data_IF_725865435394
#
_entry.id   IF_725865435394
#
_cell.length_a   1.000
_cell.length_b   1.000
_cell.length_c   1.000
_cell.angle_alpha   90.00
_cell.angle_beta   90.00
_cell.angle_gamma   90.00
#
_symmetry.space_group_name_H-M   'P 1'
#
loop_
_entity.id
_entity.type
_entity.pdbx_description
1 polymer ?
#
# COMPACT_ATOMS: atom_id res chain seq x y z
N UNK A 1 2.68 -12.76 55.45
CA UNK A 1 2.00 -13.49 56.63
C UNK A 1 2.28 -14.74 56.51
N UNK A 2 2.24 -15.59 57.47
CA UNK A 2 2.46 -17.47 57.69
C UNK A 2 1.19 -17.85 58.45
N UNK A 3 0.96 -18.69 58.32
CA UNK A 3 -0.39 -18.75 58.54
C UNK A 3 0.04 -20.36 59.26
N UNK A 4 0.05 -20.40 60.22
CA UNK A 4 0.24 -21.40 61.28
C UNK A 4 -0.87 -22.32 61.35
N UNK A 5 -0.27 -23.57 61.02
CA UNK A 5 -1.58 -24.81 60.61
C UNK A 5 -1.53 -25.42 62.46
N UNK A 6 -2.42 -25.32 63.52
CA UNK A 6 -2.26 -25.81 64.51
C UNK A 6 -2.75 -27.49 64.62
N UNK A 7 -3.06 -28.05 63.53
CA UNK A 7 -4.10 -29.30 63.57
C UNK A 7 -3.33 -29.97 62.39
N UNK A 8 -3.72 -31.59 62.68
CA UNK A 8 -2.96 -32.84 62.32
C UNK A 8 -3.83 -32.53 60.17
N UNK A 9 -3.03 -32.25 59.36
CA UNK A 9 -3.33 -31.98 58.34
C UNK A 9 -3.27 -33.45 57.32
N UNK A 10 -5.14 -33.72 57.24
CA UNK A 10 -5.10 -35.15 56.99
C UNK A 10 -5.15 -35.85 55.73
N UNK A 11 -5.24 -34.76 54.46
CA UNK A 11 -5.02 -34.55 53.07
C UNK A 11 -4.57 -32.98 53.10
N UNK A 12 -4.09 -33.03 51.81
CA UNK A 12 -3.66 -31.88 51.28
C UNK A 12 -3.63 -32.31 49.58
N UNK A 13 -4.67 -31.37 48.72
CA UNK A 13 -4.62 -31.06 47.23
C UNK A 13 -3.79 -29.75 47.06
N UNK A 14 -3.06 -29.85 46.07
CA UNK A 14 -2.44 -29.13 45.17
C UNK A 14 -3.69 -28.87 44.16
N UNK A 15 -3.96 -27.35 43.94
CA UNK A 15 -4.79 -27.08 42.26
C UNK A 15 -4.14 -27.44 41.31
N UNK A 16 -4.24 -28.50 41.07
CA UNK A 16 -3.65 -28.75 39.57
C UNK A 16 -3.75 -27.91 38.63
N UNK A 17 -2.97 -26.92 38.00
CA UNK A 17 -2.83 -26.22 36.73
C UNK A 17 -3.62 -26.84 36.14
N UNK A 18 -5.53 -26.48 35.66
CA UNK A 18 -6.00 -26.99 34.61
C UNK A 18 -5.07 -26.39 33.19
N UNK A 19 -4.73 -27.09 32.50
CA UNK A 19 -4.42 -26.88 31.43
C UNK A 19 -4.93 -26.20 29.79
N UNK A 20 -4.64 -25.15 30.39
CA UNK A 20 -5.55 -24.01 29.23
C UNK A 20 -5.77 -25.05 27.87
N UNK A 21 -6.96 -24.55 27.15
CA UNK A 21 -6.71 -25.49 26.15
C UNK A 21 -6.49 -24.62 24.46
N UNK A 22 -5.96 -25.34 23.76
CA UNK A 22 -5.24 -25.02 22.94
C UNK A 22 -5.92 -23.41 22.20
N UNK A 23 -4.80 -22.52 21.93
CA UNK A 23 -5.76 -21.46 21.22
C UNK A 23 -5.85 -22.08 19.91
N UNK A 24 -7.31 -21.90 19.29
CA UNK A 24 -7.69 -21.79 18.07
C UNK A 24 -7.22 -20.85 16.96
N UNK A 25 -6.24 -21.41 15.85
CA UNK A 25 -5.50 -21.13 15.01
C UNK A 25 -6.44 -19.89 14.37
N UNK A 26 -5.69 -18.18 14.57
CA UNK A 26 -6.50 -17.44 13.81
C UNK A 26 -5.60 -16.32 13.13
N UNK A 27 -5.93 -17.04 11.50
CA UNK A 27 -4.68 -16.12 11.21
C UNK A 27 -4.62 -13.94 10.81
N UNK A 28 -3.93 -13.47 11.52
CA UNK A 28 -4.45 -12.18 11.68
C UNK A 28 -4.40 -11.25 10.24
N UNK A 29 -3.88 -11.85 9.20
CA UNK A 29 -4.33 -11.16 7.59
C UNK A 29 -5.65 -11.82 7.42
N UNK A 30 -6.24 -12.33 7.55
CA UNK A 30 -7.87 -13.13 6.99
C UNK A 30 -8.89 -12.77 8.03
N UNK A 31 -8.49 -12.23 9.55
CA UNK A 31 -9.62 -12.16 10.48
C UNK A 31 -10.36 -10.78 10.08
N UNK A 32 -11.72 -10.88 10.43
CA UNK A 32 -12.88 -9.87 9.78
C UNK A 32 -12.45 -8.96 10.36
N UNK A 33 -12.18 -7.76 10.60
CA UNK A 33 -12.89 -6.24 11.31
C UNK A 33 -13.99 -5.94 10.95
N UNK A 34 -14.78 -5.98 12.31
CA UNK A 34 -16.22 -5.85 11.98
C UNK A 34 -16.53 -3.77 11.22
N UNK A 35 -16.04 -3.37 11.94
CA UNK A 35 -15.92 -1.70 11.92
C UNK A 35 -14.60 -1.46 11.73
N UNK A 36 -14.53 -0.24 11.26
CA UNK A 36 -12.95 1.00 11.72
C UNK A 36 -13.49 1.21 12.77
N UNK A 37 -12.60 1.22 14.08
CA UNK A 37 -12.16 1.93 15.43
C UNK A 37 -12.62 2.95 15.24
N UNK A 38 -12.95 3.50 17.07
CA UNK A 38 -13.04 4.78 17.03
C UNK A 38 -11.45 5.66 17.65
N UNK A 39 -11.73 6.84 17.35
CA UNK A 39 -10.56 7.29 17.52
C UNK A 39 -9.47 7.33 16.41
N UNK A 40 -7.91 7.93 17.02
CA UNK A 40 -7.33 7.61 16.07
C UNK A 40 -6.44 6.68 15.33
N UNK A 41 -6.12 6.81 14.56
CA UNK A 41 -5.61 5.52 13.46
C UNK A 41 -3.91 6.18 12.85
N UNK A 42 -3.04 5.70 13.03
CA UNK A 42 -2.18 6.14 11.92
C UNK A 42 -2.20 5.99 10.64
N UNK A 43 -2.06 7.00 9.83
CA UNK A 43 -1.98 6.69 8.57
C UNK A 43 -0.93 7.35 7.55
N UNK A 44 -0.73 6.81 6.66
CA UNK A 44 0.14 7.66 5.42
C UNK A 44 -0.58 8.64 4.39
N UNK A 45 -0.40 9.68 4.59
CA UNK A 45 -0.80 10.81 3.70
C UNK A 45 0.37 10.89 2.77
N UNK A 46 -0.17 10.34 0.97
CA UNK A 46 0.24 10.72 -0.24
C UNK A 46 -0.20 11.51 -0.97
N UNK A 47 0.31 12.26 -1.38
CA UNK A 47 0.00 13.15 -2.88
C UNK A 47 0.65 12.55 -4.02
N UNK A 48 -0.06 12.40 -4.45
CA UNK A 48 0.00 11.76 -6.56
C UNK A 48 0.09 12.79 -7.43
N UNK A 49 0.65 12.31 -8.35
CA UNK A 49 0.25 13.51 -9.31
C UNK A 49 0.76 12.59 -10.35
N UNK A 50 -0.60 12.93 -11.15
CA UNK A 50 -0.74 11.64 -12.20
C UNK A 50 -1.47 12.50 -13.97
N UNK A 51 -0.74 11.96 -15.02
CA UNK A 51 -1.32 12.72 -16.16
C UNK A 51 -1.92 11.65 -16.75
N UNK A 52 -3.14 11.84 -17.33
CA UNK A 52 -4.03 11.51 -18.44
C UNK A 52 -4.94 11.80 -19.18
N UNK A 53 -6.11 11.57 -20.10
CA UNK A 53 -6.62 12.69 -21.33
C UNK A 53 -6.59 14.13 -20.62
N UNK A 54 -7.48 14.06 -19.43
CA UNK A 54 -7.56 15.30 -19.05
C UNK A 54 -6.59 16.59 -18.54
N UNK A 55 -5.50 15.66 -19.06
CA UNK A 55 -3.96 16.64 -18.53
C UNK A 55 -3.61 16.20 -17.51
N UNK A 56 -3.14 17.14 -16.48
CA UNK A 56 -2.24 16.51 -15.25
C UNK A 56 -3.31 16.64 -13.87
N UNK A 57 -3.46 15.64 -13.30
CA UNK A 57 -4.05 16.00 -11.87
C UNK A 57 -3.06 15.76 -10.60
N UNK A 58 -3.75 16.35 -9.67
CA UNK A 58 -3.03 16.31 -8.62
C UNK A 58 -4.01 15.30 -7.06
N UNK A 59 -3.68 14.24 -6.49
CA UNK A 59 -4.88 14.05 -5.50
C UNK A 59 -3.58 13.44 -4.19
N UNK A 60 -4.66 13.73 -3.32
CA UNK A 60 -4.07 13.15 -2.33
C UNK A 60 -5.00 12.11 -1.73
N UNK A 61 -3.99 10.97 -0.98
CA UNK A 61 -4.34 9.68 -1.02
C UNK A 61 -4.01 9.33 0.82
N UNK A 62 -5.00 8.75 1.22
CA UNK A 62 -4.62 8.74 2.65
C UNK A 62 -4.88 6.88 3.04
N UNK A 63 -4.03 6.30 3.57
CA UNK A 63 -3.99 4.64 3.99
C UNK A 63 -3.76 4.54 5.31
N UNK A 64 -4.53 4.15 6.33
CA UNK A 64 -5.08 4.06 7.57
C UNK A 64 -4.32 2.62 8.11
N UNK A 65 -3.61 2.16 9.22
CA UNK A 65 -3.31 1.11 9.83
C UNK A 65 -3.76 0.76 10.86
N UNK A 66 -3.39 -0.05 11.50
CA UNK A 66 -4.34 -0.50 12.93
C UNK A 66 -2.93 -2.08 12.84
N UNK A 67 -2.60 -2.56 14.19
CA UNK A 67 -2.33 -3.51 15.09
C UNK A 67 -3.68 -4.23 15.20
N UNK A 68 -3.54 -6.11 14.58
CA UNK A 68 -4.51 -7.02 14.52
C UNK A 68 -3.90 -8.10 15.06
N UNK A 69 -4.64 -8.45 15.98
CA UNK A 69 -3.94 -9.61 17.10
C UNK A 69 -4.77 -10.84 16.02
N UNK A 70 -3.84 -11.90 16.47
CA UNK A 70 -4.07 -13.23 15.82
C UNK A 70 -3.53 -14.56 16.43
N UNK A 71 -3.80 -15.90 16.19
CA UNK A 71 -2.90 -16.86 16.77
C UNK A 71 -2.28 -17.66 15.72
N UNK A 72 -0.62 -18.03 15.83
CA UNK A 72 -0.23 -18.42 14.46
C UNK A 72 0.41 -19.76 15.51
N UNK A 73 0.26 -20.82 15.13
CA UNK A 73 1.01 -21.92 15.56
C UNK A 73 1.00 -21.78 17.12
N UNK A 74 -0.47 -21.47 17.56
CA UNK A 74 -0.67 -21.31 19.01
C UNK A 74 0.12 -20.76 19.86
N UNK A 75 0.60 -19.52 19.26
CA UNK A 75 0.70 -18.36 19.80
C UNK A 75 0.33 -16.65 19.28
N UNK A 76 0.18 -16.26 20.29
CA UNK A 76 -0.55 -14.81 20.27
C UNK A 76 0.43 -13.64 19.51
N UNK A 77 0.14 -13.48 18.05
CA UNK A 77 0.62 -12.67 17.46
C UNK A 77 -0.22 -11.22 16.98
N UNK A 78 1.24 -10.58 16.47
CA UNK A 78 0.32 -9.25 15.82
C UNK A 78 1.22 -8.39 15.07
N UNK A 79 0.04 -8.03 13.94
CA UNK A 79 0.27 -7.32 12.84
C UNK A 79 0.03 -6.28 12.39
N UNK A 80 0.85 -5.16 11.82
CA UNK A 80 -0.27 -4.13 11.23
C UNK A 80 -0.46 -4.30 9.82
N UNK A 81 -2.18 -3.88 9.73
CA UNK A 81 -2.83 -3.95 8.92
C UNK A 81 -3.19 -2.65 8.43
N UNK A 82 -3.65 -2.19 6.66
CA UNK A 82 -4.09 -1.43 6.39
C UNK A 82 -5.79 -1.47 6.33
N UNK A 83 -6.38 -0.33 6.90
CA UNK A 83 -8.16 -1.13 7.35
C UNK A 83 -8.86 0.15 6.72
N UNK A 84 -8.11 1.66 6.61
CA UNK A 84 -9.04 2.39 5.42
C UNK A 84 -8.27 2.83 4.77
N UNK A 85 -8.72 3.06 3.35
CA UNK A 85 -8.62 4.21 2.16
C UNK A 85 -9.14 4.89 2.09
N UNK A 86 -8.88 6.56 1.99
CA UNK A 86 -9.60 7.81 1.96
C UNK A 86 -8.92 8.43 1.19
N UNK A 87 -9.49 9.08 0.29
CA UNK A 87 -9.35 10.18 -1.22
C UNK A 87 -10.39 11.64 -0.66
N UNK A 88 -9.61 12.50 -0.07
CA UNK A 88 -9.97 13.73 -0.33
C UNK A 88 -10.38 14.29 -1.38
N UNK A 89 -11.48 14.35 -2.13
CA UNK A 89 -12.22 14.99 -2.89
C UNK A 89 -12.93 16.22 -2.92
N UNK A 90 -13.28 17.13 -3.39
CA UNK A 90 -14.02 18.57 -3.46
C UNK A 90 -15.24 17.19 -3.36
N UNK A 91 -16.64 17.59 -2.54
CA UNK A 91 -17.52 16.54 -2.79
C UNK A 91 -18.84 16.45 -4.20
N UNK A 92 -18.24 17.23 -5.13
CA UNK A 92 -19.23 17.94 -6.23
C UNK A 92 -19.72 17.62 -7.38
N UNK A 93 -18.23 16.57 -8.00
CA UNK A 93 -18.22 15.75 -9.34
C UNK A 93 -18.34 14.50 -9.45
N UNK A 94 -19.56 14.09 -10.59
CA UNK A 94 -19.73 12.83 -11.01
C UNK A 94 -17.91 11.83 -10.81
N UNK A 95 -17.24 12.41 -11.36
CA UNK A 95 -15.90 11.32 -10.75
C UNK A 95 -15.64 11.37 -9.69
N UNK A 96 -15.88 12.30 -8.54
CA UNK A 96 -15.59 12.25 -7.06
C UNK A 96 -16.02 11.03 -6.61
N UNK A 97 -17.49 10.54 -6.86
CA UNK A 97 -18.54 9.82 -6.78
C UNK A 97 -17.94 8.08 -6.51
N UNK A 98 -17.61 7.85 -8.23
CA UNK A 98 -16.76 6.82 -8.22
C UNK A 98 -15.41 6.55 -7.37
N UNK A 99 -14.44 7.48 -7.06
CA UNK A 99 -13.59 7.48 -6.25
C UNK A 99 -13.87 7.36 -5.28
N UNK A 100 -15.06 7.84 -4.59
CA UNK A 100 -15.61 7.41 -3.20
C UNK A 100 -16.06 6.05 -2.75
N UNK A 101 -16.77 5.85 -3.27
CA UNK A 101 -17.39 4.14 -3.69
C UNK A 101 -15.89 3.20 -3.43
N UNK A 102 -15.08 3.56 -4.73
CA UNK A 102 -14.32 2.44 -4.93
C UNK A 102 -13.26 2.73 -3.37
N UNK A 103 -13.11 3.64 -2.84
CA UNK A 103 -12.31 3.78 -1.40
C UNK A 103 -12.69 3.24 -0.53
N UNK A 104 -14.51 3.26 -0.45
CA UNK A 104 -15.07 2.82 -0.11
C UNK A 104 -15.63 1.19 0.49
N UNK A 105 -15.15 0.51 -0.78
CA UNK A 105 -15.16 -0.52 -0.97
C UNK A 105 -13.67 -1.42 -0.82
N UNK A 106 -12.60 -0.50 -1.33
CA UNK A 106 -11.53 -0.82 -0.60
C UNK A 106 -11.24 -1.11 0.29
N UNK A 107 -11.76 -0.71 1.31
CA UNK A 107 -11.65 -0.15 3.31
C UNK A 107 -12.28 -1.61 3.56
N UNK A 108 -13.49 -1.59 2.81
CA UNK A 108 -13.94 -3.00 3.21
C UNK A 108 -13.15 -4.19 3.14
N UNK A 109 -12.37 -4.39 1.57
CA UNK A 109 -11.79 -5.48 1.61
C UNK A 109 -10.65 -5.55 2.00
N UNK A 110 -9.81 -4.69 2.91
CA UNK A 110 -8.68 -4.19 3.63
C UNK A 110 -9.44 -4.72 5.20
N UNK A 111 -10.71 -4.43 5.64
CA UNK A 111 -10.85 -5.45 6.84
C UNK A 111 -11.87 -6.88 6.66
N UNK A 112 -11.62 -7.32 5.71
CA UNK A 112 -12.05 -8.04 5.49
C UNK A 112 -11.05 -9.32 4.86
N UNK A 113 -9.89 -8.54 4.97
CA UNK A 113 -8.44 -9.23 4.76
C UNK A 113 -7.66 -9.88 3.02
N UNK A 114 -8.86 -8.92 2.38
CA UNK A 114 -8.28 -9.17 0.99
C UNK A 114 -7.78 -8.32 0.63
N UNK A 115 -7.69 -7.44 0.73
CA UNK A 115 -6.82 -5.56 0.07
C UNK A 115 -6.27 -5.91 -1.17
N UNK A 116 -5.08 -6.94 -0.88
CA UNK A 116 -4.12 -7.37 -1.81
C UNK A 116 -4.24 -7.68 -3.12
N UNK A 117 -6.01 -8.85 -3.07
CA UNK A 117 -6.32 -9.10 -4.63
C UNK A 117 -6.88 -7.87 -4.37
N UNK A 118 -7.77 -7.44 -3.73
CA UNK A 118 -8.64 -5.64 -4.53
C UNK A 118 -7.52 -5.00 -5.03
N UNK A 119 -6.47 -4.29 -4.46
CA UNK A 119 -5.85 -3.66 -5.05
C UNK A 119 -5.09 -4.11 -6.57
N UNK A 120 -4.72 -5.92 -6.59
CA UNK A 120 -4.06 -6.21 -7.39
C UNK A 120 -5.01 -6.27 -8.81
N UNK A 121 -6.59 -6.41 -8.63
CA UNK A 121 -7.76 -6.32 -9.53
C UNK A 121 -7.73 -4.97 -10.03
N UNK A 122 -8.00 -3.58 -9.21
CA UNK A 122 -7.94 -2.17 -9.14
C UNK A 122 -6.86 -2.17 -10.62
N UNK A 123 -5.57 -2.37 -10.22
CA UNK A 123 -4.47 -2.54 -11.63
C UNK A 123 -5.16 -3.07 -12.86
N UNK A 124 -5.74 -3.41 -13.12
CA UNK A 124 -6.38 -4.42 -14.31
C UNK A 124 -7.39 -3.27 -15.24
N UNK A 125 -8.18 -2.59 -13.76
CA UNK A 125 -9.08 -1.72 -14.58
C UNK A 125 -7.95 -1.05 -15.89
N UNK A 126 -8.72 -1.27 -17.31
CA UNK A 126 -8.75 -0.74 -18.43
C UNK A 126 -9.46 0.61 -18.95
N UNK A 127 -9.51 1.38 -19.83
CA UNK A 127 -10.28 2.65 -19.87
C UNK A 127 -10.00 2.58 -21.85
N UNK A 128 -10.81 3.84 -22.02
CA UNK A 128 -10.59 3.17 -24.16
C UNK A 128 -9.51 5.06 -24.09
N UNK A 129 -9.73 6.30 -22.92
CA UNK A 129 -8.75 7.28 -22.66
C UNK A 129 -7.45 7.38 -22.90
N UNK A 130 -7.00 6.06 -23.22
CA UNK A 130 -5.69 6.52 -23.56
C UNK A 130 -4.46 6.32 -21.80
N UNK A 131 -3.67 6.02 -22.03
CA UNK A 131 -2.51 5.29 -21.14
C UNK A 131 -2.44 6.63 -20.27
N UNK A 132 -2.31 6.17 -18.93
CA UNK A 132 -1.60 7.53 -17.34
C UNK A 132 -0.62 7.03 -17.05
N UNK A 133 0.11 7.81 -17.38
CA UNK A 133 1.30 8.06 -16.75
C UNK A 133 1.08 8.08 -14.67
N UNK A 134 1.86 7.72 -14.25
CA UNK A 134 1.79 7.68 -12.59
C UNK A 134 3.37 7.12 -12.23
N UNK A 135 3.68 7.72 -11.31
CA UNK A 135 4.96 7.27 -10.60
C UNK A 135 6.19 7.28 -11.53
N UNK A 136 7.35 6.82 -11.14
CA UNK A 136 8.63 5.80 -11.91
C UNK A 136 8.63 4.51 -11.30
N UNK A 137 9.28 3.87 -12.23
CA UNK A 137 9.74 2.00 -11.50
C UNK A 137 11.26 2.04 -11.05
N UNK A 138 11.54 0.87 -10.67
CA UNK A 138 12.76 0.90 -9.84
C UNK A 138 13.92 1.34 -10.55
N UNK A 139 13.81 1.69 -11.96
CA UNK A 139 15.03 2.00 -12.21
C UNK A 139 15.02 3.59 -13.20
N UNK A 140 14.08 4.05 -12.09
CA UNK A 140 13.60 5.72 -12.81
C UNK A 140 13.15 6.14 -14.24
N UNK A 141 12.44 4.83 -14.78
CA UNK A 141 11.71 5.21 -15.57
C UNK A 141 10.58 5.52 -15.42
N UNK A 142 9.30 6.46 -16.34
CA UNK A 142 8.24 6.54 -16.08
C UNK A 142 7.31 5.05 -16.43
N UNK A 143 6.59 5.10 -15.33
CA UNK A 143 5.07 4.24 -15.26
C UNK A 143 4.25 4.55 -15.82
N UNK A 144 3.43 3.82 -17.12
CA UNK A 144 2.26 3.84 -17.49
C UNK A 144 1.25 2.74 -17.34
N UNK A 145 -0.07 3.06 -17.23
CA UNK A 145 -1.00 2.48 -16.76
C UNK A 145 -2.70 2.52 -17.31
N UNK A 146 -3.35 1.44 -17.85
CA UNK A 146 -4.29 1.42 -18.39
C UNK A 146 -5.76 2.09 -18.38
N UNK A 147 -5.86 3.05 -16.92
CA UNK A 147 -6.54 3.85 -16.42
C UNK A 147 -6.10 4.92 -15.06
N UNK A 148 -6.78 5.86 -14.81
CA UNK A 148 -6.51 6.16 -13.44
C UNK A 148 -6.72 5.17 -12.49
N UNK A 149 -7.71 4.86 -12.30
CA UNK A 149 -7.99 3.54 -11.30
C UNK A 149 -6.85 2.36 -11.50
N UNK A 150 -5.90 2.28 -12.31
CA UNK A 150 -4.61 1.22 -12.17
C UNK A 150 -3.79 2.37 -11.80
N UNK A 151 -3.96 3.80 -12.12
CA UNK A 151 -2.75 4.43 -11.73
C UNK A 151 -2.88 4.65 -10.19
N UNK A 152 -3.96 4.72 -9.45
CA UNK A 152 -4.15 5.19 -8.29
C UNK A 152 -4.02 4.02 -7.18
N UNK A 153 -4.55 2.52 -7.69
CA UNK A 153 -4.26 1.20 -7.38
C UNK A 153 -2.54 1.29 -7.04
N UNK A 154 -1.86 1.08 -8.24
CA UNK A 154 -0.63 1.45 -7.99
C UNK A 154 -0.10 2.15 -6.94
N UNK A 155 0.06 3.52 -6.84
CA UNK A 155 -0.03 4.41 -5.63
C UNK A 155 -0.03 3.79 -4.57
N UNK A 156 -1.48 3.07 -4.27
CA UNK A 156 -1.81 2.28 -3.46
C UNK A 156 -0.69 1.22 -2.87
N UNK A 157 -0.30 0.20 -3.92
CA UNK A 157 0.44 -0.66 -4.00
C UNK A 157 1.84 -0.08 -3.43
N UNK A 158 2.37 0.93 -3.94
CA UNK A 158 3.52 1.42 -3.13
C UNK A 158 3.74 2.11 -1.86
N UNK A 159 2.46 2.69 -1.57
CA UNK A 159 2.10 2.94 0.16
C UNK A 159 2.17 1.76 0.69
N UNK A 160 1.24 0.21 0.34
CA UNK A 160 1.51 -0.54 1.02
C UNK A 160 3.18 -1.38 1.16
N UNK A 161 3.58 -1.53 0.06
CA UNK A 161 4.90 -1.99 0.35
C UNK A 161 5.77 -1.17 0.99
N UNK A 162 5.67 -0.37 0.95
CA UNK A 162 6.67 1.04 1.78
C UNK A 162 6.13 0.87 3.10
N UNK A 163 5.27 0.54 3.76
CA UNK A 163 4.61 0.17 4.86
C UNK A 163 5.14 -1.30 4.83
N UNK A 164 5.32 -1.86 4.62
CA UNK A 164 5.89 -3.31 4.71
C UNK A 164 4.77 -4.67 4.59
N UNK A 165 4.02 -4.23 4.12
CA UNK A 165 2.49 -5.20 3.87
C UNK A 165 2.47 -6.00 2.55
N UNK A 166 3.10 -5.04 1.60
CA UNK A 166 3.05 -5.74 0.34
C UNK A 166 4.69 -5.81 0.17
N UNK A 167 5.26 -7.28 -0.89
CA UNK A 167 6.34 -6.86 -1.59
C UNK A 167 6.43 -6.30 -2.76
N UNK A 168 7.68 -6.04 -3.54
CA UNK A 168 8.20 -5.53 -4.57
C UNK A 168 7.26 -5.65 -5.91
N UNK A 169 6.40 -6.91 -6.08
CA UNK A 169 5.96 -7.03 -7.08
C UNK A 169 4.38 -7.48 -6.54
N UNK A 170 3.97 -6.32 -5.60
CA UNK A 170 2.52 -6.75 -5.23
C UNK A 170 2.37 -7.99 -4.35
N UNK A 171 2.91 -8.60 -3.76
CA UNK A 171 1.89 -9.93 -3.62
C UNK A 171 2.39 -9.75 -2.17
N UNK A 172 1.35 -10.43 -1.46
CA UNK A 172 1.06 -10.44 0.47
C UNK A 172 2.47 -10.82 1.14
N UNK A 173 3.12 -10.32 1.72
CA UNK A 173 4.64 -10.60 2.67
C UNK A 173 3.96 -11.85 3.59
N UNK A 174 4.40 -12.70 3.99
CA UNK A 174 4.52 -13.76 4.93
C UNK A 174 4.05 -13.38 6.33
N UNK A 175 2.71 -13.89 6.55
CA UNK A 175 2.29 -13.44 8.12
C UNK A 175 3.44 -13.57 8.90
N UNK A 176 4.58 -14.08 9.15
CA UNK A 176 5.12 -14.47 9.88
C UNK A 176 6.55 -13.32 9.80
N UNK A 177 6.69 -12.67 8.30
CA UNK A 177 7.65 -11.56 8.25
C UNK A 177 6.61 -10.52 8.63
N UNK A 178 5.54 -10.44 8.16
CA UNK A 178 4.57 -8.71 9.28
C UNK A 178 4.65 -8.55 10.31
N UNK A 179 4.50 -10.52 11.45
CA UNK A 179 5.08 -10.30 13.03
C UNK A 179 6.34 -9.80 13.46
N UNK A 180 7.63 -10.15 12.63
CA UNK A 180 8.99 -9.54 13.03
C UNK A 180 9.08 -8.03 12.75
N UNK A 181 8.02 -7.68 11.58
CA UNK A 181 8.46 -6.30 11.57
C UNK A 181 7.94 -5.85 12.41
N UNK A 182 6.26 -5.87 12.65
CA UNK A 182 5.48 -5.03 13.89
C UNK A 182 6.19 -5.18 15.14
N UNK A 183 6.83 -6.25 15.63
CA UNK A 183 8.09 -6.77 17.20
C UNK A 183 9.35 -5.41 16.68
N UNK A 184 9.59 -5.37 15.61
CA UNK A 184 11.05 -4.26 15.36
C UNK A 184 10.63 -3.17 15.63
N UNK A 185 9.45 -2.76 14.86
CA UNK A 185 8.80 -1.42 14.97
C UNK A 185 8.60 -0.66 16.21
N UNK A 186 7.59 -1.53 17.07
CA UNK A 186 7.43 -1.37 18.26
C UNK A 186 9.11 -1.66 19.30
N UNK A 187 10.22 -2.48 19.25
CA UNK A 187 11.03 -2.34 19.78
C UNK A 187 12.21 -1.44 19.19
N UNK A 188 12.32 -0.97 18.26
CA UNK A 188 13.08 0.44 17.76
C UNK A 188 12.68 1.89 17.36
N UNK A 189 11.11 1.94 17.69
CA UNK A 189 10.30 3.27 17.32
C UNK A 189 10.73 3.54 15.90
N UNK A 190 11.52 2.37 15.06
CA UNK A 190 11.58 2.98 13.80
C UNK A 190 10.31 2.14 12.64
N UNK A 191 10.08 2.59 11.63
CA UNK A 191 9.63 1.71 10.29
C UNK A 191 10.18 1.02 9.81
N UNK A 192 9.70 -0.01 9.40
CA UNK A 192 10.56 -0.99 8.53
C UNK A 192 10.42 0.05 7.29
N UNK A 193 11.82 -0.17 6.95
CA UNK A 193 12.86 0.05 5.55
C UNK A 193 12.60 -0.49 4.41
N UNK A 194 12.03 -0.34 3.23
CA UNK A 194 12.50 -1.27 1.70
C UNK A 194 14.12 -1.37 1.75
N UNK A 195 14.45 -2.63 0.90
CA UNK A 195 15.89 -2.85 1.17
C UNK A 195 16.19 -1.45 0.26
N UNK A 196 17.18 -1.00 0.68
CA UNK A 196 17.60 0.14 -0.64
C UNK A 196 17.72 -0.79 -1.99
N UNK A 197 17.32 -0.26 -3.47
CA UNK A 197 18.07 -0.60 -4.64
C UNK A 197 19.60 -0.37 -4.40
N UNK A 198 20.37 -1.62 -4.13
CA UNK A 198 21.47 -0.59 -4.32
C UNK A 198 22.02 -0.69 -5.59
N UNK A 199 21.73 0.50 -6.06
CA UNK A 199 23.03 0.99 -6.91
C UNK A 199 22.29 2.19 -6.78
N UNK A 200 24.07 3.19 -6.54
CA UNK A 200 23.58 4.60 -7.07
C UNK A 200 23.68 3.90 -8.27
N UNK A 201 22.52 4.86 -8.82
CA UNK A 201 22.69 5.26 -10.47
C UNK A 201 23.60 6.31 -10.36
N UNK A 202 24.62 5.90 -11.16
CA UNK A 202 25.69 6.24 -11.34
C UNK A 202 25.36 7.93 -12.24
N UNK A 203 24.98 8.16 -11.97
CA UNK A 203 24.95 9.55 -13.13
C UNK A 203 26.06 9.79 -14.29
N UNK A 204 25.69 8.21 -15.35
CA UNK A 204 26.37 8.43 -16.47
C UNK A 204 25.57 9.63 -17.10
N UNK A 205 26.35 10.89 -16.96
CA UNK A 205 26.82 12.18 -18.10
C UNK A 205 27.44 11.09 -19.17
N UNK A 206 26.28 10.96 -20.01
CA UNK A 206 26.94 10.90 -21.62
C UNK A 206 27.22 9.33 -22.05
N UNK A 207 26.63 8.80 -22.57
CA UNK A 207 26.76 8.01 -24.11
C UNK A 207 25.40 7.51 -24.82
N UNK A 208 24.72 7.94 -24.53
CA UNK A 208 23.22 7.46 -25.55
C UNK A 208 22.73 9.07 -26.15
N UNK A 209 23.00 8.58 -27.86
CA UNK A 209 22.75 10.00 -28.51
C UNK A 209 20.91 10.54 -27.80
N UNK A 210 21.29 11.48 -27.11
CA UNK A 210 20.22 12.44 -26.94
C UNK A 210 18.97 12.09 -27.99
N UNK A 211 17.73 12.03 -27.78
CA UNK A 211 16.73 11.82 -29.27
C UNK A 211 16.61 13.58 -29.39
N UNK A 212 16.68 13.42 -30.72
CA UNK A 212 16.36 14.76 -31.33
C UNK A 212 15.29 15.55 -30.81
N UNK A 213 15.36 16.62 -30.32
CA UNK A 213 13.99 17.49 -29.17
C UNK A 213 13.44 17.90 -30.73
N UNK A 214 12.37 17.84 -31.18
CA UNK A 214 11.60 18.54 -31.71
C UNK A 214 10.57 19.58 -32.01
N UNK A 215 10.96 19.82 -30.51
CA UNK A 215 9.96 20.79 -29.94
C UNK A 215 9.80 21.23 -28.30
N UNK A 216 8.98 22.25 -27.93
CA UNK A 216 8.52 21.98 -26.67
C UNK A 216 6.89 21.60 -26.70
N UNK A 217 6.76 20.80 -25.39
CA UNK A 217 4.93 20.34 -25.87
C UNK A 217 4.32 21.49 -25.09
N UNK A 218 3.18 21.63 -25.78
CA UNK A 218 2.23 22.64 -25.35
C UNK A 218 1.62 22.47 -23.84
N UNK A 219 1.43 21.30 -23.86
CA UNK A 219 0.77 21.09 -22.56
C UNK A 219 1.58 21.49 -21.10
N UNK A 220 3.05 20.95 -21.32
CA UNK A 220 3.80 20.94 -19.99
C UNK A 220 4.74 21.64 -20.13
N UNK A 221 5.63 22.01 -21.68
CA UNK A 221 6.47 22.91 -21.93
C UNK A 221 7.64 21.95 -21.74
N UNK A 222 7.63 20.47 -21.55
CA UNK A 222 8.83 19.51 -21.88
C UNK A 222 9.30 19.23 -23.20
N UNK A 223 10.48 18.58 -23.52
CA UNK A 223 11.31 18.40 -24.64
C UNK A 223 9.95 17.24 -25.52
N UNK A 224 9.93 17.75 -26.48
CA UNK A 224 9.11 16.58 -27.53
C UNK A 224 10.19 16.18 -28.36
N UNK A 225 10.15 14.55 -28.12
CA UNK A 225 11.29 14.06 -29.14
C UNK A 225 9.94 12.94 -29.93
N UNK A 226 10.92 12.93 -31.26
CA UNK A 226 10.27 11.31 -32.41
C UNK A 226 10.30 10.09 -31.53
N UNK A 227 9.15 9.41 -31.36
CA UNK A 227 8.97 8.30 -31.13
C UNK A 227 7.96 8.25 -32.82
N UNK A 228 7.92 7.23 -33.11
CA UNK A 228 7.56 6.38 -34.33
C UNK A 228 7.01 6.97 -35.34
N UNK A 229 7.79 8.29 -36.06
CA UNK A 229 7.36 9.44 -36.49
C UNK A 229 6.54 10.51 -36.10
N UNK A 230 5.77 10.36 -34.78
CA UNK A 230 5.15 11.47 -33.89
C UNK A 230 6.15 12.21 -32.81
N UNK A 231 5.50 13.43 -33.22
CA UNK A 231 6.37 14.12 -31.69
C UNK A 231 5.89 13.93 -30.60
N UNK A 232 6.03 13.61 -29.33
CA UNK A 232 5.42 12.77 -28.25
C UNK A 232 6.69 13.69 -26.96
N UNK A 233 6.25 13.84 -25.88
CA UNK A 233 6.25 14.27 -25.09
C UNK A 233 6.88 13.12 -23.92
N UNK A 234 7.48 12.38 -24.28
CA UNK A 234 7.82 11.50 -23.44
C UNK A 234 8.18 11.33 -21.77
N UNK A 235 8.88 12.58 -21.60
CA UNK A 235 9.93 12.47 -20.23
C UNK A 235 8.71 13.75 -19.59
N UNK A 236 8.26 14.41 -20.08
CA UNK A 236 6.82 15.42 -19.95
C UNK A 236 5.65 15.12 -19.16
N UNK A 237 4.91 14.46 -20.05
CA UNK A 237 3.04 14.81 -20.14
C UNK A 237 2.32 13.77 -20.70
N UNK A 238 3.12 12.44 -21.81
CA UNK A 238 2.95 12.06 -22.33
C UNK A 238 2.10 12.32 -23.91
N UNK A 239 1.98 13.67 -23.97
CA UNK A 239 1.26 14.00 -24.92
C UNK A 239 1.98 13.94 -26.68
N UNK A 240 1.57 13.55 -27.15
CA UNK A 240 1.78 13.01 -28.90
C UNK A 240 0.46 13.99 -29.83
N UNK A 241 1.30 14.38 -31.09
CA UNK A 241 0.76 14.99 -31.66
C UNK A 241 -0.50 14.04 -32.75
N UNK A 242 0.15 13.05 -32.70
CA UNK A 242 -0.58 12.00 -33.54
C UNK A 242 -2.10 11.49 -32.70
N UNK A 243 -2.53 11.60 -31.35
CA UNK A 243 -3.30 11.03 -30.63
C UNK A 243 -2.47 10.87 -29.30
#
# INVERSE_FOLDING_TARGET
>A
MSVEITSKIVSYSVKQAVEAPPLAEENPLTVRIPSRPEGTLEAVSEKISYVGAEGRKKVYLLVSFMPVEGVLNGKRVVIERPVEFFFPSGQLSSEHQWITATMRSLSLAARGGYVTQAVADLRKVAWDKGLVRCGMNRWGKPMFHDSEVAAIAWSIQQILQRRGFLDQDGHQVPVETLVQRYAQRLASGQPWQPPSSEEPVRTEREAGGRPTVVGQCPECRGDLIMMDGCPTCYAGCGWSKCG
#
